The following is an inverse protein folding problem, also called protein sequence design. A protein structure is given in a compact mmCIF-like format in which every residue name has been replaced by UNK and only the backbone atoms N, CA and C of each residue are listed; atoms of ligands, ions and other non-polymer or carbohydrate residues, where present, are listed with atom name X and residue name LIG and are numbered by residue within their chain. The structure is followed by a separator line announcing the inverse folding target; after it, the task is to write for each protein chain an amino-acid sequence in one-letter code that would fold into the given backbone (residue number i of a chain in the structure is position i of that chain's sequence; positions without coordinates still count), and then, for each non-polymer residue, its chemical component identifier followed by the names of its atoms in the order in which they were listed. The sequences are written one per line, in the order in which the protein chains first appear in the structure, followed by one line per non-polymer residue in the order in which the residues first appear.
data_IF_390329643722
#
_entry.id   IF_390329643722
#
_cell.length_a   1.000
_cell.length_b   1.000
_cell.length_c   1.000
_cell.angle_alpha   90.00
_cell.angle_beta   90.00
_cell.angle_gamma   90.00
#
_symmetry.space_group_name_H-M   'P 1'
#
loop_
_entity.id
_entity.type
_entity.pdbx_description
1 polymer ?
#
# COMPACT_ATOMS: atom_id res chain seq x y z
N UNK A 1 0.01 -6.96 16.06
CA UNK A 1 -0.28 -8.00 14.62
C UNK A 1 0.61 -8.53 14.51
N UNK A 2 1.76 -8.86 15.23
CA UNK A 2 2.37 -9.98 15.29
C UNK A 2 2.55 -10.93 13.71
N UNK A 3 2.22 -10.60 12.79
CA UNK A 3 2.48 -10.85 11.42
C UNK A 3 4.09 -10.79 10.92
N UNK A 4 4.50 -12.01 10.37
CA UNK A 4 5.95 -12.12 9.46
C UNK A 4 6.01 -11.77 8.03
N UNK A 5 4.48 -11.78 7.32
CA UNK A 5 4.25 -11.75 5.71
C UNK A 5 3.18 -10.52 5.53
N UNK A 6 3.33 -10.22 4.42
CA UNK A 6 2.02 -9.02 4.08
C UNK A 6 1.53 -10.12 3.05
N UNK A 7 0.35 -10.44 2.25
CA UNK A 7 -0.21 -11.25 1.23
C UNK A 7 -1.36 -10.26 0.64
N UNK A 8 -1.01 -10.93 -1.02
CA UNK A 8 -2.02 -9.82 -1.67
C UNK A 8 -1.82 -7.89 -1.75
N UNK A 9 -0.79 -7.68 -1.57
CA UNK A 9 0.14 -6.27 -1.60
C UNK A 9 -0.70 -5.46 -3.03
N UNK A 10 -0.94 -4.70 -2.97
CA UNK A 10 -1.80 -3.79 -3.82
C UNK A 10 -1.30 -2.58 -3.78
N UNK A 11 -1.11 -1.96 -5.12
CA UNK A 11 -0.10 -0.84 -4.96
C UNK A 11 -1.15 0.10 -5.89
N UNK A 12 -1.74 1.32 -5.46
CA UNK A 12 -2.79 2.61 -5.71
C UNK A 12 -1.54 3.83 -6.33
N UNK A 13 -1.95 4.24 -7.38
CA UNK A 13 -1.19 5.52 -7.52
C UNK A 13 -2.25 6.54 -8.08
N UNK A 14 -2.33 7.80 -6.95
CA UNK A 14 -3.29 9.01 -7.50
C UNK A 14 -2.53 10.35 -7.58
N UNK A 15 -2.66 11.28 -8.10
CA UNK A 15 -2.36 12.36 -8.84
C UNK A 15 -2.78 12.87 -7.95
N UNK A 16 -2.30 13.84 -6.80
CA UNK A 16 -3.01 14.78 -5.90
C UNK A 16 -2.19 16.12 -6.33
N UNK A 17 -2.95 17.24 -5.44
CA UNK A 17 -2.39 18.27 -5.47
C UNK A 17 -2.49 19.23 -6.14
N UNK A 18 -2.51 20.71 -6.27
CA UNK A 18 -3.07 21.68 -7.21
C UNK A 18 -2.21 21.22 -8.38
N UNK A 19 -2.49 21.58 -9.50
CA UNK A 19 -2.30 20.75 -10.98
C UNK A 19 -1.76 19.66 -11.10
N UNK A 20 -1.78 18.41 -10.29
CA UNK A 20 -0.80 17.22 -9.89
C UNK A 20 0.24 17.11 -9.92
N UNK A 21 0.73 18.05 -8.98
CA UNK A 21 2.03 18.61 -8.50
C UNK A 21 2.73 17.42 -7.67
N UNK A 22 1.69 16.13 -7.35
CA UNK A 22 2.41 15.51 -6.54
C UNK A 22 1.69 13.95 -6.39
N UNK A 23 2.44 12.84 -6.91
CA UNK A 23 1.69 11.65 -7.14
C UNK A 23 2.01 11.06 -5.20
N UNK A 24 0.73 10.91 -5.18
CA UNK A 24 0.48 9.54 -3.77
C UNK A 24 0.33 8.31 -4.24
N UNK A 25 1.39 7.37 -3.28
CA UNK A 25 1.38 6.21 -3.71
C UNK A 25 1.08 5.34 -2.36
N UNK A 26 -0.25 4.76 -2.34
CA UNK A 26 -0.73 3.71 -1.51
C UNK A 26 -0.30 1.93 -1.55
N UNK A 27 -0.32 1.55 -0.32
CA UNK A 27 0.03 0.49 -0.47
C UNK A 27 -0.64 -0.67 0.91
N UNK A 28 -1.23 -1.62 0.11
CA UNK A 28 -2.10 -2.42 1.20
C UNK A 28 -2.06 -3.93 1.06
N UNK A 29 -2.34 -4.56 1.77
CA UNK A 29 -2.25 -5.72 1.88
C UNK A 29 -2.82 -6.61 3.06
N UNK A 30 -3.04 -7.66 3.27
CA UNK A 30 -3.02 -8.58 3.98
C UNK A 30 -2.01 -9.26 5.18
N UNK A 31 -1.87 -8.43 6.48
CA UNK A 31 -1.25 -9.30 7.17
C UNK A 31 -1.26 -10.56 7.90
N UNK A 32 0.00 -11.49 7.49
CA UNK A 32 -0.07 -13.13 8.48
C UNK A 32 0.78 -13.30 9.28
N UNK A 33 0.33 -14.75 9.67
CA UNK A 33 2.09 -15.59 10.27
C UNK A 33 1.51 -16.62 9.49
N UNK A 34 3.45 -16.80 8.74
CA UNK A 34 3.39 -18.31 7.96
C UNK A 34 4.16 -19.15 8.55
N UNK A 35 4.00 -20.29 9.63
CA UNK A 35 4.43 -21.55 9.84
C UNK A 35 5.55 -21.75 8.72
#
# INVERSE_FOLDING_TARGET
MGANAIVAVDLDYETIGANGSMLMVSASGTAVVVE
#
